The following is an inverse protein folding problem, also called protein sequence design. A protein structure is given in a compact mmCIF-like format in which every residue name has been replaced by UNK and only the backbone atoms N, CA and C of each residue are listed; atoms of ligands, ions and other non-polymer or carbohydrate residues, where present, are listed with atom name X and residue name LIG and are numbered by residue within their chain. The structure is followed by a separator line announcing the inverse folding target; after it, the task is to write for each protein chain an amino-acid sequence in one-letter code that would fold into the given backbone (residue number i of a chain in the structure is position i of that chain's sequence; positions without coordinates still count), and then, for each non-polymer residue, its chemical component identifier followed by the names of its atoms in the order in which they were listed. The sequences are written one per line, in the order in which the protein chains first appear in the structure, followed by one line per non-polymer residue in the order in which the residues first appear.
data_IF_701345519376
#
_entry.id   IF_701345519376
#
_cell.length_a   1.000
_cell.length_b   1.000
_cell.length_c   1.000
_cell.angle_alpha   90.00
_cell.angle_beta   90.00
_cell.angle_gamma   90.00
#
_symmetry.space_group_name_H-M   'P 1'
#
loop_
_entity.id
_entity.type
_entity.pdbx_description
1 polymer ?
#
# COMPACT_ATOMS: atom_id res chain seq x y z
N UNK A 1 6.98 37.94 -85.36
CA UNK A 1 6.36 37.95 -83.49
C UNK A 1 6.39 36.80 -82.89
N UNK A 2 6.82 35.78 -82.08
CA UNK A 2 5.63 34.72 -82.01
C UNK A 2 5.78 34.46 -80.51
N UNK A 3 5.49 34.89 -79.95
CA UNK A 3 4.97 34.29 -78.51
C UNK A 3 3.74 33.26 -78.36
N UNK A 4 5.30 32.34 -77.75
CA UNK A 4 3.87 30.76 -76.82
C UNK A 4 3.81 31.31 -75.87
N UNK A 5 1.98 31.35 -76.00
CA UNK A 5 1.51 30.70 -74.37
C UNK A 5 1.35 29.54 -74.13
N UNK A 6 1.78 29.59 -72.65
CA UNK A 6 2.09 28.16 -71.60
C UNK A 6 0.51 27.32 -71.74
N UNK A 7 1.55 25.78 -71.68
CA UNK A 7 0.81 24.58 -71.43
C UNK A 7 0.56 24.78 -69.76
N UNK A 8 -1.10 24.49 -69.42
CA UNK A 8 -0.94 23.66 -67.72
C UNK A 8 -1.94 22.41 -67.90
N UNK A 9 -0.97 21.32 -67.62
CA UNK A 9 -1.93 20.32 -67.90
C UNK A 9 -2.71 19.98 -66.13
N UNK A 10 -3.96 19.98 -66.37
CA UNK A 10 -5.00 19.92 -65.24
C UNK A 10 -4.71 17.88 -64.39
N UNK A 11 -4.41 17.60 -63.73
CA UNK A 11 -3.88 15.82 -63.01
C UNK A 11 -5.21 16.14 -62.41
N UNK A 12 -6.07 15.42 -62.10
CA UNK A 12 -7.40 14.72 -61.35
C UNK A 12 -6.18 13.75 -59.99
N UNK A 13 -7.07 14.64 -58.97
CA UNK A 13 -6.37 14.06 -57.37
C UNK A 13 -7.23 12.98 -57.08
N UNK A 14 -6.94 11.61 -57.30
CA UNK A 14 -7.70 10.58 -56.25
C UNK A 14 -8.21 10.73 -55.06
N UNK A 15 -9.21 11.16 -54.60
CA UNK A 15 -9.15 10.99 -53.28
C UNK A 15 -10.06 10.18 -53.05
N UNK A 16 -9.15 8.88 -52.11
CA UNK A 16 -9.16 7.74 -51.59
C UNK A 16 -9.67 8.10 -50.11
N UNK A 17 -11.17 7.61 -49.91
CA UNK A 17 -11.93 7.86 -48.53
C UNK A 17 -11.48 6.62 -47.84
N UNK A 18 -10.20 6.85 -46.92
CA UNK A 18 -10.29 6.16 -46.07
C UNK A 18 -11.03 6.47 -44.57
N UNK A 19 -12.26 5.32 -45.22
CA UNK A 19 -12.99 4.99 -44.02
C UNK A 19 -12.58 5.25 -42.60
N UNK A 20 -12.62 6.01 -41.90
CA UNK A 20 -12.65 6.06 -40.18
C UNK A 20 -13.65 5.46 -39.50
N UNK A 21 -13.16 3.47 -39.37
CA UNK A 21 -13.46 2.85 -38.41
C UNK A 21 -13.25 3.51 -36.65
N UNK A 22 -14.05 4.17 -35.95
CA UNK A 22 -13.86 4.18 -34.44
C UNK A 22 -13.30 2.94 -34.05
N UNK A 23 -11.99 3.06 -33.63
CA UNK A 23 -11.83 1.46 -32.54
C UNK A 23 -12.40 1.79 -31.90
N UNK A 24 -13.51 1.42 -30.85
CA UNK A 24 -13.90 1.13 -29.46
C UNK A 24 -12.70 -0.02 -29.11
N UNK A 25 -11.54 0.05 -29.31
CA UNK A 25 -11.06 -0.60 -27.63
C UNK A 25 -11.64 -0.42 -26.30
N UNK A 26 -12.46 -0.64 -26.24
CA UNK A 26 -13.25 -1.21 -25.19
C UNK A 26 -12.16 -2.24 -24.71
N UNK A 27 -10.27 -1.79 -23.97
CA UNK A 27 -10.12 -2.57 -23.41
C UNK A 27 -10.40 -3.32 -22.03
N UNK A 28 -11.31 -4.02 -21.58
CA UNK A 28 -11.80 -4.50 -20.22
C UNK A 28 -10.87 -5.19 -19.96
N UNK A 29 -9.84 -4.48 -19.16
CA UNK A 29 -8.80 -4.82 -18.19
C UNK A 29 -9.99 -5.34 -17.68
N UNK A 30 -10.26 -6.67 -17.29
CA UNK A 30 -10.37 -7.15 -16.02
C UNK A 30 -10.02 -7.60 -15.37
N UNK A 31 -9.52 -6.48 -14.47
CA UNK A 31 -9.08 -6.54 -12.85
C UNK A 31 -9.19 -8.01 -12.63
N UNK A 32 -8.47 -9.05 -12.67
CA UNK A 32 -8.76 -10.33 -12.06
C UNK A 32 -9.63 -10.30 -11.02
N UNK A 33 -10.72 -11.42 -10.59
CA UNK A 33 -11.51 -10.95 -9.37
C UNK A 33 -10.47 -11.61 -8.38
N UNK A 34 -9.68 -10.42 -7.76
CA UNK A 34 -8.95 -10.96 -6.68
C UNK A 34 -9.52 -11.40 -5.60
N UNK A 35 -11.19 -10.75 -5.23
CA UNK A 35 -12.20 -11.14 -4.12
C UNK A 35 -11.73 -12.85 -4.23
N UNK A 36 -12.10 -13.59 -4.96
CA UNK A 36 -12.15 -15.05 -4.87
C UNK A 36 -11.48 -15.79 -4.30
N UNK A 37 -9.84 -15.56 -4.09
CA UNK A 37 -9.25 -16.30 -2.91
C UNK A 37 -9.04 -15.28 -1.57
N UNK A 38 -9.07 -16.54 -0.80
CA UNK A 38 -8.48 -15.92 0.70
C UNK A 38 -7.33 -15.76 0.70
N UNK A 39 -6.76 -14.90 1.59
CA UNK A 39 -5.77 -14.40 1.81
C UNK A 39 -4.94 -15.43 2.38
N UNK A 40 -3.81 -15.85 2.35
CA UNK A 40 -2.50 -16.39 3.73
C UNK A 40 -2.72 -15.26 4.53
N UNK A 41 -3.34 -16.44 6.03
CA UNK A 41 -3.63 -15.71 7.33
C UNK A 41 -2.17 -14.93 7.75
N UNK A 42 -0.92 -15.47 7.61
CA UNK A 42 0.38 -15.03 7.99
C UNK A 42 0.97 -13.90 7.30
N UNK A 43 1.01 -14.12 5.58
CA UNK A 43 1.32 -13.29 4.64
C UNK A 43 0.95 -11.89 4.75
N UNK A 44 1.68 -10.56 5.06
CA UNK A 44 1.19 -9.10 5.07
C UNK A 44 0.61 -8.88 3.57
N UNK A 45 1.55 -9.41 2.40
CA UNK A 45 1.09 -8.67 1.00
C UNK A 45 -0.29 -9.65 0.63
N UNK A 46 -0.15 -10.84 0.98
CA UNK A 46 -1.23 -11.27 0.67
C UNK A 46 -2.64 -10.78 1.08
N UNK A 47 -2.92 -10.87 2.54
CA UNK A 47 -3.88 -9.51 2.92
C UNK A 47 -4.18 -8.64 2.54
N UNK A 48 -2.93 -7.68 2.51
CA UNK A 48 -3.12 -6.06 1.76
C UNK A 48 -3.84 -6.20 0.88
N UNK A 49 -3.23 -6.60 -0.21
CA UNK A 49 -3.80 -7.03 -1.68
C UNK A 49 -5.32 -7.43 -1.28
N UNK A 50 -5.93 -8.43 -0.39
CA UNK A 50 -7.25 -8.44 -0.57
C UNK A 50 -7.57 -7.20 0.18
N UNK A 51 -7.57 -6.85 1.34
CA UNK A 51 -8.36 -5.95 2.14
C UNK A 51 -8.03 -4.57 1.64
N UNK A 52 -6.89 -4.57 0.70
CA UNK A 52 -7.32 -3.50 -0.59
C UNK A 52 -8.26 -3.19 -1.46
N UNK A 53 -8.84 -4.41 -2.11
CA UNK A 53 -9.45 -4.78 -3.32
C UNK A 53 -11.01 -4.87 -2.57
N UNK A 54 -11.71 -5.70 -0.99
CA UNK A 54 -12.52 -5.55 -0.75
C UNK A 54 -13.56 -4.62 -0.28
N UNK A 55 -14.60 -4.03 -0.70
CA UNK A 55 -15.94 -2.83 -0.52
C UNK A 55 -16.04 -3.42 1.66
N UNK A 56 -15.36 -1.82 1.86
CA UNK A 56 -15.39 -1.84 3.44
C UNK A 56 -16.56 -1.65 4.17
N UNK A 57 -17.87 -1.85 3.46
CA UNK A 57 -19.32 -2.45 4.02
C UNK A 57 -19.39 -3.56 4.08
N UNK A 58 -18.44 -4.67 3.49
CA UNK A 58 -18.55 -5.86 4.03
C UNK A 58 -17.16 -6.89 4.72
N UNK A 59 -16.65 -5.81 4.99
CA UNK A 59 -15.30 -6.55 5.47
C UNK A 59 -15.46 -7.35 6.87
N UNK A 60 -16.84 -6.75 7.33
CA UNK A 60 -17.16 -7.41 8.81
C UNK A 60 -17.48 -8.37 8.78
N UNK A 61 -18.21 -8.98 7.49
CA UNK A 61 -19.09 -10.30 7.26
C UNK A 61 -18.10 -10.74 6.36
N UNK A 62 -17.00 -10.74 5.80
CA UNK A 62 -16.10 -11.41 5.27
C UNK A 62 -15.55 -12.69 5.51
N UNK A 63 -16.09 -13.86 4.77
CA UNK A 63 -15.82 -14.73 5.07
C UNK A 63 -14.64 -15.44 5.28
N UNK A 64 -13.38 -14.99 4.24
CA UNK A 64 -12.02 -15.29 4.46
C UNK A 64 -11.52 -14.90 5.79
N UNK A 65 -11.59 -13.49 5.42
CA UNK A 65 -11.04 -12.49 7.20
C UNK A 65 -10.96 -13.52 8.18
N UNK A 66 -13.12 -13.68 8.55
CA UNK A 66 -13.32 -14.39 9.81
C UNK A 66 -13.10 -15.45 9.89
N UNK A 67 -13.16 -16.65 9.01
CA UNK A 67 -12.09 -17.85 9.19
C UNK A 67 -10.93 -17.86 10.08
N UNK A 68 -10.07 -16.90 10.04
CA UNK A 68 -9.05 -16.62 10.88
C UNK A 68 -8.68 -15.49 11.77
N UNK A 69 -9.99 -14.72 11.89
CA UNK A 69 -9.59 -13.84 12.87
C UNK A 69 -11.61 -13.51 13.04
N UNK A 70 -11.29 -12.59 14.20
CA UNK A 70 -12.66 -12.11 14.69
C UNK A 70 -12.31 -10.80 14.52
N UNK A 71 -13.10 -10.11 13.53
CA UNK A 71 -13.23 -8.72 13.20
C UNK A 71 -13.85 -7.91 13.96
N UNK A 72 -13.84 -6.76 14.32
CA UNK A 72 -14.72 -5.70 15.07
C UNK A 72 -14.56 -4.02 14.57
N UNK A 73 -15.80 -3.55 14.15
CA UNK A 73 -15.95 -2.58 13.24
C UNK A 73 -15.73 -1.65 14.59
N UNK A 74 -15.06 -0.49 14.74
CA UNK A 74 -15.15 0.70 15.03
C UNK A 74 -14.34 2.08 14.24
N UNK A 75 -14.31 3.36 15.39
CA UNK A 75 -13.69 4.56 14.81
C UNK A 75 -12.35 4.43 15.49
N UNK A 76 -11.61 5.49 14.44
CA UNK A 76 -10.75 6.10 14.91
C UNK A 76 -10.45 7.44 14.94
N UNK A 77 -10.22 8.46 15.42
CA UNK A 77 -9.99 9.73 16.06
C UNK A 77 -8.31 10.14 15.92
N UNK A 78 -8.38 11.17 15.17
CA UNK A 78 -7.40 12.00 15.96
C UNK A 78 -7.62 13.64 14.98
N UNK A 79 -7.35 14.86 16.38
CA UNK A 79 -7.36 16.11 15.94
C UNK A 79 -9.04 16.04 15.55
N UNK A 80 -9.84 15.51 15.68
CA UNK A 80 -11.02 15.98 15.80
C UNK A 80 -11.42 15.36 14.28
N UNK A 81 -10.57 14.62 13.41
CA UNK A 81 -10.86 13.81 12.50
C UNK A 81 -11.44 11.90 12.71
N UNK A 82 -12.59 11.69 12.48
CA UNK A 82 -12.53 10.60 12.05
C UNK A 82 -12.91 9.26 11.05
N UNK A 83 -12.79 8.41 11.39
CA UNK A 83 -12.56 7.43 10.07
C UNK A 83 -12.79 5.85 10.52
N UNK A 84 -13.10 5.04 9.53
CA UNK A 84 -13.76 3.89 10.01
C UNK A 84 -12.21 2.82 10.29
N UNK A 85 -12.83 2.36 11.45
CA UNK A 85 -11.13 1.28 11.58
C UNK A 85 -11.80 -0.10 11.88
N UNK A 86 -11.35 -1.28 11.34
CA UNK A 86 -11.82 -2.63 11.70
C UNK A 86 -10.57 -3.60 12.49
N UNK A 87 -10.88 -3.96 13.55
CA UNK A 87 -10.36 -4.35 14.43
C UNK A 87 -9.72 -6.15 14.04
N UNK A 88 -8.78 -6.58 14.24
CA UNK A 88 -8.83 -7.94 13.63
C UNK A 88 -8.14 -8.72 14.59
N UNK A 89 -8.97 -9.58 15.09
CA UNK A 89 -8.03 -10.28 16.25
C UNK A 89 -7.84 -12.24 16.23
N UNK A 90 -7.20 -12.31 16.40
CA UNK A 90 -6.65 -14.31 17.03
C UNK A 90 -6.71 -14.37 17.89
N UNK A 91 -7.24 -15.53 18.66
CA UNK A 91 -6.95 -15.87 19.86
C UNK A 91 -7.25 -14.72 21.10
N UNK A 92 -7.90 -13.85 20.75
CA UNK A 92 -8.46 -12.60 21.92
C UNK A 92 -6.80 -11.95 21.48
N UNK A 93 -5.74 -11.73 21.16
CA UNK A 93 -4.57 -10.76 20.34
C UNK A 93 -5.28 -9.87 19.49
N UNK A 94 -4.81 -8.46 19.97
CA UNK A 94 -4.79 -7.91 18.24
C UNK A 94 -3.95 -7.74 17.50
N UNK A 95 -4.41 -8.48 16.19
CA UNK A 95 -3.19 -9.12 15.14
C UNK A 95 -2.88 -8.03 14.20
N UNK A 96 -4.15 -7.19 13.66
CA UNK A 96 -3.73 -6.33 13.11
C UNK A 96 -5.24 -4.95 12.77
N UNK A 97 -4.75 -3.94 12.17
CA UNK A 97 -6.00 -2.93 12.73
C UNK A 97 -6.35 -3.00 10.78
N UNK A 98 -7.27 -3.05 9.89
CA UNK A 98 -7.33 -1.68 8.82
C UNK A 98 -8.45 -0.96 8.82
N UNK A 99 -7.75 0.14 8.02
CA UNK A 99 -8.31 1.45 8.93
C UNK A 99 -8.88 2.34 6.78
N UNK A 100 -9.82 2.95 6.99
CA UNK A 100 -10.29 4.01 5.97
C UNK A 100 -9.41 5.14 6.18
N UNK A 101 -9.09 5.74 5.02
CA UNK A 101 -9.08 7.49 4.37
C UNK A 101 -10.24 8.59 5.13
N UNK A 102 -9.62 8.82 5.55
CA UNK A 102 -10.80 10.60 6.33
C UNK A 102 -11.34 10.59 5.02
N UNK A 103 -10.78 10.87 4.44
CA UNK A 103 -11.54 11.55 2.90
C UNK A 103 -12.60 10.37 2.41
N UNK A 104 -11.64 9.31 1.61
CA UNK A 104 -12.40 7.77 0.81
C UNK A 104 -12.38 7.29 2.17
N UNK A 105 -13.47 7.15 2.63
CA UNK A 105 -14.24 6.16 4.00
C UNK A 105 -14.69 4.66 2.82
N UNK A 106 -14.65 4.39 1.56
CA UNK A 106 -15.29 3.24 1.10
C UNK A 106 -14.60 2.53 0.78
N UNK A 107 -12.75 2.64 1.30
CA UNK A 107 -11.84 1.72 0.56
C UNK A 107 -10.46 2.11 2.01
N UNK A 108 -10.63 0.89 2.09
CA UNK A 108 -9.03 0.64 3.20
C UNK A 108 -8.01 1.11 2.23
N UNK A 109 -7.38 2.08 3.49
CA UNK A 109 -6.34 3.12 2.72
C UNK A 109 -4.89 2.78 3.75
N UNK A 110 -5.41 2.49 4.97
CA UNK A 110 -3.82 1.49 6.01
C UNK A 110 -4.53 0.56 6.66
N UNK A 111 -3.12 -0.41 6.31
CA UNK A 111 -3.19 -1.86 7.30
C UNK A 111 -2.13 -1.42 8.38
N UNK A 112 -2.21 -1.60 10.02
CA UNK A 112 -1.20 -1.79 10.71
C UNK A 112 -1.43 -2.99 11.35
N UNK A 113 -0.15 -4.17 10.86
CA UNK A 113 0.37 -5.36 11.49
C UNK A 113 1.25 -5.02 12.81
N UNK A 114 0.31 -5.44 13.77
CA UNK A 114 1.15 -5.44 15.32
C UNK A 114 1.49 -7.17 15.77
N UNK A 115 1.07 -8.05 15.59
CA UNK A 115 1.41 -9.67 15.52
C UNK A 115 3.09 -9.92 15.24
N UNK A 116 3.60 -10.95 15.69
CA UNK A 116 4.51 -11.33 15.18
C UNK A 116 4.42 -12.71 14.57
N UNK A 117 3.38 -12.92 14.49
CA UNK A 117 2.85 -14.21 13.55
C UNK A 117 2.91 -13.82 11.84
N UNK A 118 3.37 -12.69 11.72
CA UNK A 118 2.56 -11.84 10.35
C UNK A 118 3.86 -11.75 9.59
N UNK A 119 4.42 -11.96 8.27
CA UNK A 119 5.41 -12.02 7.94
C UNK A 119 5.12 -11.67 6.30
N UNK A 120 6.57 -10.21 6.28
CA UNK A 120 5.97 -10.61 4.37
C UNK A 120 6.82 -11.48 3.33
N UNK A 121 6.57 -11.65 2.45
CA UNK A 121 6.96 -12.63 0.98
C UNK A 121 8.20 -13.08 1.34
N UNK A 122 8.99 -11.95 1.44
CA UNK A 122 10.47 -12.52 1.66
C UNK A 122 10.98 -13.34 2.84
N UNK A 123 9.51 -13.54 3.72
CA UNK A 123 9.92 -14.50 5.02
C UNK A 123 10.23 -13.03 6.21
N UNK A 124 10.73 -11.80 6.14
CA UNK A 124 10.96 -11.07 6.98
C UNK A 124 9.39 -11.38 8.19
N UNK A 125 9.97 -11.00 9.68
CA UNK A 125 8.49 -11.09 10.49
C UNK A 125 8.57 -9.01 10.65
N UNK A 126 7.01 -9.31 11.14
CA UNK A 126 6.40 -7.75 11.41
C UNK A 126 7.31 -7.12 12.82
N UNK A 127 7.33 -8.09 13.48
CA UNK A 127 7.64 -7.73 14.70
C UNK A 127 9.03 -8.19 14.94
N UNK A 128 10.63 -7.85 13.81
CA UNK A 128 11.16 -8.18 13.42
C UNK A 128 12.24 -6.90 14.71
N UNK A 129 13.70 -7.49 14.81
CA UNK A 129 14.73 -6.91 15.63
C UNK A 129 15.44 -6.14 14.18
N UNK A 130 16.00 -5.09 14.80
CA UNK A 130 16.58 -4.04 13.48
C UNK A 130 18.12 -4.84 13.09
N UNK A 131 18.42 -5.61 13.79
CA UNK A 131 19.33 -6.64 12.88
C UNK A 131 19.01 -7.18 12.14
N UNK A 132 17.78 -8.03 12.26
CA UNK A 132 16.99 -8.85 11.25
C UNK A 132 16.88 -8.04 9.69
N UNK A 133 16.18 -7.02 9.88
CA UNK A 133 15.96 -6.14 8.60
C UNK A 133 16.82 -5.14 8.14
N UNK A 134 17.41 -4.70 8.67
CA UNK A 134 18.63 -3.21 8.35
C UNK A 134 19.28 -3.76 7.15
N UNK A 135 19.43 -4.58 6.19
CA UNK A 135 19.81 -4.14 5.22
C UNK A 135 18.61 -4.42 4.03
N UNK A 136 17.15 -4.66 4.63
CA UNK A 136 16.08 -4.19 3.95
C UNK A 136 15.43 -2.84 3.96
N UNK A 137 15.75 -2.30 4.79
CA UNK A 137 15.27 -1.10 5.20
C UNK A 137 15.90 0.43 4.11
N UNK A 138 15.06 1.17 3.52
CA UNK A 138 15.55 2.12 3.05
C UNK A 138 16.16 3.52 4.19
N UNK A 139 17.14 3.47 4.53
CA UNK A 139 17.94 4.02 5.58
C UNK A 139 18.12 5.75 4.89
N UNK A 140 17.92 6.09 3.96
CA UNK A 140 18.23 7.64 3.23
C UNK A 140 16.87 8.04 3.48
N UNK A 141 16.18 7.72 3.74
CA UNK A 141 14.55 8.16 3.55
C UNK A 141 14.30 8.65 5.08
N UNK A 142 14.97 9.19 5.70
CA UNK A 142 14.78 9.49 7.30
C UNK A 142 13.89 10.34 7.74
N UNK A 143 12.89 9.77 8.43
CA UNK A 143 12.08 10.33 8.94
C UNK A 143 11.95 10.36 10.64
N UNK A 144 12.24 11.05 11.59
CA UNK A 144 12.08 11.39 12.80
C UNK A 144 10.93 12.19 13.35
N UNK A 145 10.11 11.44 13.72
CA UNK A 145 8.84 11.70 14.21
C UNK A 145 8.77 12.25 15.81
N UNK A 146 8.58 13.82 16.46
CA UNK A 146 8.52 14.06 17.52
C UNK A 146 7.77 13.33 18.78
N UNK A 147 6.72 11.98 18.12
CA UNK A 147 6.06 11.42 18.76
C UNK A 147 6.71 10.16 19.81
N UNK A 148 7.70 10.50 19.45
CA UNK A 148 8.78 8.87 19.96
C UNK A 148 8.80 7.93 18.83
N UNK A 149 8.28 7.65 17.83
CA UNK A 149 8.50 7.10 17.03
C UNK A 149 9.49 7.16 15.67
N UNK A 150 9.62 5.95 15.29
CA UNK A 150 10.99 5.44 14.69
C UNK A 150 10.34 4.89 13.57
N UNK A 151 10.62 5.81 11.98
CA UNK A 151 9.99 4.99 11.07
C UNK A 151 10.72 4.38 9.72
N UNK A 152 11.01 3.15 9.37
CA UNK A 152 11.83 3.06 7.66
C UNK A 152 11.06 2.26 7.02
N UNK A 153 11.08 2.84 5.91
CA UNK A 153 10.89 2.34 4.44
C UNK A 153 11.12 0.93 4.02
N UNK A 154 10.23 0.07 3.41
CA UNK A 154 10.86 -1.04 3.04
C UNK A 154 11.81 -0.77 1.67
N UNK A 155 12.96 -0.96 1.53
CA UNK A 155 13.35 -0.89 0.33
C UNK A 155 13.05 -1.48 -1.05
N UNK A 156 12.90 -0.52 -1.99
CA UNK A 156 12.60 -0.96 -3.13
C UNK A 156 10.42 -0.46 -2.85
N UNK A 157 10.07 -0.68 -1.67
CA UNK A 157 8.62 -0.65 -1.80
C UNK A 157 8.00 -0.02 -0.59
N UNK A 158 7.92 1.56 -1.43
CA UNK A 158 7.84 3.03 -0.03
C UNK A 158 6.24 2.87 0.43
N UNK A 159 5.72 1.67 -0.18
CA UNK A 159 3.84 1.20 0.87
C UNK A 159 4.47 0.51 2.39
N UNK A 160 5.23 -0.32 2.26
CA UNK A 160 5.40 -0.73 3.41
C UNK A 160 6.80 0.17 4.48
N UNK A 161 5.86 0.21 5.53
CA UNK A 161 6.55 0.78 6.96
C UNK A 161 6.64 -0.05 8.05
N UNK A 162 8.58 -0.18 8.40
CA UNK A 162 8.60 -0.69 10.11
C UNK A 162 8.33 0.66 11.01
N UNK A 163 7.82 0.43 11.92
CA UNK A 163 7.68 1.18 12.96
C UNK A 163 8.76 1.24 14.52
N UNK A 164 9.09 1.90 15.25
CA UNK A 164 9.97 0.86 16.26
C UNK A 164 9.35 2.78 17.60
N UNK A 165 9.53 2.36 18.22
CA UNK A 165 8.81 2.56 19.91
C UNK A 165 10.19 3.06 20.34
N UNK A 166 10.67 4.09 20.34
CA UNK A 166 12.34 5.00 21.48
C UNK A 166 11.51 5.98 21.90
N UNK A 167 10.26 5.85 22.29
CA UNK A 167 9.89 6.72 23.50
C UNK A 167 10.98 6.63 24.79
N UNK A 168 11.11 5.56 25.07
CA UNK A 168 12.62 5.10 26.10
C UNK A 168 13.72 5.26 26.35
N UNK A 169 14.62 5.78 24.91
CA UNK A 169 15.60 5.67 24.28
C UNK A 169 15.59 6.93 23.99
N UNK A 170 16.48 7.60 24.68
CA UNK A 170 16.83 9.35 24.77
C UNK A 170 18.01 9.40 23.62
N UNK A 171 18.23 8.67 23.35
CA UNK A 171 19.67 9.14 22.55
C UNK A 171 18.50 8.61 20.48
N UNK A 172 17.84 7.83 20.75
CA UNK A 172 16.83 7.67 19.12
C UNK A 172 15.64 9.04 18.80
N UNK A 173 15.21 9.19 20.27
CA UNK A 173 14.08 9.75 20.67
C UNK A 173 14.39 11.19 20.17
N UNK A 174 15.65 11.67 20.19
CA UNK A 174 15.97 12.68 19.30
C UNK A 174 16.33 12.65 18.08
N UNK A 175 16.31 12.11 17.76
CA UNK A 175 17.00 11.44 16.58
C UNK A 175 18.87 10.59 16.54
N UNK A 176 19.26 10.45 15.34
CA UNK A 176 20.34 9.43 15.56
C UNK A 176 20.79 10.06 14.24
N UNK A 177 22.70 10.14 14.55
CA UNK A 177 23.64 10.51 13.48
C UNK A 177 23.53 10.06 12.04
N UNK A 178 24.06 8.30 12.68
CA UNK A 178 24.20 7.20 11.30
C UNK A 178 23.74 5.73 11.93
N UNK A 179 23.09 4.75 11.20
CA UNK A 179 21.99 3.98 11.37
C UNK A 179 22.72 3.01 12.19
N UNK A 180 24.50 2.85 11.92
CA UNK A 180 25.19 2.08 13.73
C UNK A 180 24.46 2.38 14.75
N UNK A 181 23.95 3.62 15.40
CA UNK A 181 23.98 3.83 16.45
C UNK A 181 22.47 3.55 16.95
N UNK A 182 21.71 2.82 15.65
CA UNK A 182 20.29 1.90 16.14
C UNK A 182 20.70 0.80 16.49
N UNK A 183 20.45 0.26 18.25
CA UNK A 183 20.61 -1.01 19.11
C UNK A 183 20.18 -2.00 17.88
N UNK A 184 20.83 -3.13 17.67
CA UNK A 184 21.00 -4.67 17.13
C UNK A 184 19.29 -4.95 17.57
N UNK A 185 19.19 -4.94 18.96
CA UNK A 185 18.31 -5.50 19.52
C UNK A 185 16.79 -4.87 19.65
N UNK A 186 16.81 -3.51 19.07
CA UNK A 186 15.63 -2.44 18.86
C UNK A 186 14.44 -3.20 18.10
N UNK A 187 13.62 -3.45 18.73
CA UNK A 187 12.00 -4.44 17.84
C UNK A 187 11.10 -3.23 17.18
N UNK A 188 10.93 -4.03 15.46
CA UNK A 188 9.62 -3.40 15.51
C UNK A 188 8.36 -3.43 16.66
N UNK A 189 7.73 -1.85 16.17
CA UNK A 189 6.56 -2.59 17.10
C UNK A 189 5.25 -2.90 16.25
N UNK A 190 5.47 -2.11 14.72
CA UNK A 190 4.18 -2.71 13.62
C UNK A 190 5.26 -2.52 12.78
N UNK A 191 4.39 -3.20 11.22
CA UNK A 191 4.44 -2.86 10.10
C UNK A 191 3.46 -2.33 9.56
N UNK A 192 3.27 -0.62 9.12
CA UNK A 192 2.31 -0.48 8.46
C UNK A 192 2.41 -0.96 6.72
N UNK A 193 1.12 -0.99 6.00
CA UNK A 193 1.11 -0.52 4.72
C UNK A 193 0.03 -0.14 4.38
N UNK A 194 0.50 1.01 3.57
CA UNK A 194 -0.67 2.23 2.81
C UNK A 194 -0.87 1.17 1.31
N UNK A 195 -2.23 2.12 0.59
CA UNK A 195 -2.62 1.69 -0.71
C UNK A 195 -1.83 2.66 -1.53
#
# INVERSE_FOLDING_TARGET
MNHFSKITWIVPVLITLFGCQPRDKKNNHQTPDLSAVCPESDNIQSITRYLFFVDVKDLSNDSCMNHHYRCVKGTGEEEGVEWLSFSYYKDKDLAFVAETDWVDTTRIARITFLSANFQLRNGLPAVATFKEIKNELDTLKRKNYPDGSLEFYLKGDTSVIFTFDVTNNETLYYGYQAINEIPDTLRATSVVVFR
#
